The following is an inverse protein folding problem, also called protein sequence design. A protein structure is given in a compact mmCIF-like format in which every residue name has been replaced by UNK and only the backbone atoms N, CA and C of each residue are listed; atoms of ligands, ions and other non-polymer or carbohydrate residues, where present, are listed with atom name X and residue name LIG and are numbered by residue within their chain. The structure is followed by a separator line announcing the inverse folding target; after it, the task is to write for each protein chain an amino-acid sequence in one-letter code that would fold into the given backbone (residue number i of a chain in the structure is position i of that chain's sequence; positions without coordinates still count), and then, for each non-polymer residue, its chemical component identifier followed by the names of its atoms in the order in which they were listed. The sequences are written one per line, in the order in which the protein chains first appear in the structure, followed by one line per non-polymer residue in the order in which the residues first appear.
data_IF_927899677742
#
_entry.id   IF_927899677742
#
_cell.length_a   1.000
_cell.length_b   1.000
_cell.length_c   1.000
_cell.angle_alpha   90.00
_cell.angle_beta   90.00
_cell.angle_gamma   90.00
#
_symmetry.space_group_name_H-M   'P 1'
#
loop_
_entity.id
_entity.type
_entity.pdbx_description
1 polymer ?
#
# COMPACT_ATOMS: atom_id res chain seq x y z
N UNK A 1 6.89 22.92 21.71
CA UNK A 1 7.66 20.98 20.72
C UNK A 1 8.10 20.69 22.12
N UNK A 2 7.39 19.27 22.23
CA UNK A 2 8.26 18.42 22.96
C UNK A 2 8.82 17.75 22.46
N UNK A 3 9.96 17.04 22.93
CA UNK A 3 11.18 16.29 22.55
C UNK A 3 10.03 14.95 22.58
N UNK A 4 10.17 13.89 21.99
CA UNK A 4 9.76 12.70 22.46
C UNK A 4 11.00 11.60 22.81
N UNK A 5 10.83 11.11 24.35
CA UNK A 5 11.52 10.58 24.98
C UNK A 5 11.44 9.58 25.68
N UNK A 6 11.81 8.11 25.47
CA UNK A 6 13.14 7.41 24.75
C UNK A 6 13.02 7.52 23.24
N UNK A 7 14.42 8.05 23.08
CA UNK A 7 14.47 7.96 21.58
C UNK A 7 14.50 5.80 21.21
N UNK A 8 13.92 5.71 20.05
CA UNK A 8 13.69 4.23 19.73
C UNK A 8 14.84 3.33 19.77
N UNK A 9 15.24 2.25 19.77
CA UNK A 9 16.13 1.00 20.10
C UNK A 9 17.36 1.69 21.45
N UNK A 10 16.77 1.82 22.25
CA UNK A 10 17.76 2.03 23.62
C UNK A 10 17.92 0.74 24.19
N UNK A 11 18.92 0.28 24.47
CA UNK A 11 19.48 -1.04 24.96
C UNK A 11 18.47 -1.46 26.27
N UNK A 12 18.59 -0.75 27.13
CA UNK A 12 17.40 -0.68 28.33
C UNK A 12 16.33 -0.16 28.75
N UNK A 13 15.65 0.75 27.03
CA UNK A 13 14.14 1.50 27.20
C UNK A 13 13.02 0.50 26.60
N UNK A 14 12.42 1.10 27.59
CA UNK A 14 10.67 0.42 27.12
C UNK A 14 9.95 1.43 26.46
N UNK A 15 9.59 1.63 25.07
CA UNK A 15 8.98 2.29 24.20
C UNK A 15 7.81 2.43 23.52
N UNK A 16 6.67 3.16 23.18
CA UNK A 16 5.63 2.56 22.70
C UNK A 16 5.79 2.39 20.86
N UNK A 17 5.38 1.55 20.56
CA UNK A 17 5.21 1.08 19.08
C UNK A 17 5.43 1.93 17.78
N UNK A 18 4.73 3.03 18.39
CA UNK A 18 4.59 4.55 17.84
C UNK A 18 5.39 5.02 17.66
N UNK A 19 6.83 4.85 18.03
CA UNK A 19 7.88 5.66 17.95
C UNK A 19 8.71 4.95 17.16
N UNK A 20 8.22 3.59 16.83
CA UNK A 20 8.98 3.04 15.19
C UNK A 20 8.04 3.34 14.00
N UNK A 21 7.16 3.68 14.27
CA UNK A 21 5.87 4.09 13.44
C UNK A 21 6.20 5.90 12.73
N UNK A 22 6.67 6.12 14.04
CA UNK A 22 6.99 7.71 13.77
C UNK A 22 8.34 7.44 12.70
N UNK A 23 8.95 7.03 13.23
CA UNK A 23 10.92 6.99 12.55
C UNK A 23 10.34 6.00 11.31
N UNK A 24 9.70 5.39 11.02
CA UNK A 24 9.24 4.82 9.79
C UNK A 24 8.22 5.59 8.94
N UNK A 25 7.72 7.13 9.13
CA UNK A 25 7.12 7.98 8.17
C UNK A 25 8.62 9.12 8.32
N UNK A 26 9.44 9.37 8.61
CA UNK A 26 10.45 9.74 8.43
C UNK A 26 11.11 9.16 6.67
N UNK A 27 11.16 7.73 7.00
CA UNK A 27 11.59 6.86 5.66
C UNK A 27 10.24 7.08 4.52
N UNK A 28 9.27 6.77 5.24
CA UNK A 28 7.93 6.70 3.81
C UNK A 28 7.36 7.65 4.44
N UNK A 29 7.20 8.88 3.78
CA UNK A 29 6.40 9.84 4.30
C UNK A 29 4.86 9.90 3.23
N UNK A 30 4.61 8.78 2.50
CA UNK A 30 3.36 8.90 2.10
C UNK A 30 2.92 7.19 1.91
N UNK A 31 1.90 7.55 1.97
CA UNK A 31 0.72 5.80 1.78
C UNK A 31 1.50 5.96 0.09
N UNK A 32 1.44 4.17 -0.18
CA UNK A 32 2.51 3.61 -1.16
C UNK A 32 3.18 2.11 -1.10
N UNK A 33 3.51 1.78 -2.53
CA UNK A 33 3.69 0.02 -2.57
C UNK A 33 5.21 0.99 -2.32
N UNK A 34 5.97 -0.21 -1.52
CA UNK A 34 7.39 -0.29 -1.57
C UNK A 34 7.96 -1.10 -2.85
N UNK A 35 8.65 -0.26 -3.92
CA UNK A 35 8.99 -1.25 -5.10
C UNK A 35 8.02 -1.29 -6.14
N UNK A 36 8.67 -1.01 -6.90
CA UNK A 36 7.93 -0.66 -8.29
C UNK A 36 6.60 -2.04 -8.49
N UNK A 37 7.24 -3.13 -8.16
CA UNK A 37 6.39 -4.21 -8.39
C UNK A 37 5.45 -5.14 -7.15
N UNK A 38 5.37 -4.17 -6.23
CA UNK A 38 4.56 -5.03 -4.65
C UNK A 38 3.17 -4.67 -5.17
N UNK A 39 3.04 -6.38 -4.41
CA UNK A 39 1.57 -5.95 -4.52
C UNK A 39 0.68 -5.98 -5.67
N UNK A 40 1.23 -6.37 -7.37
CA UNK A 40 0.35 -6.28 -7.92
C UNK A 40 -0.86 -7.17 -7.90
N UNK A 41 -2.20 -6.35 -8.57
CA UNK A 41 -3.31 -7.16 -8.82
C UNK A 41 -4.03 -7.56 -9.87
N UNK A 42 -3.74 -8.87 -10.33
CA UNK A 42 -4.35 -9.54 -11.44
C UNK A 42 -5.13 -10.39 -11.92
N UNK A 43 -6.10 -10.97 -12.65
CA UNK A 43 -6.75 -11.96 -12.72
C UNK A 43 -6.56 -13.14 -11.99
N UNK A 44 -7.31 -13.83 -11.36
CA UNK A 44 -7.48 -15.33 -10.59
C UNK A 44 -7.08 -16.53 -12.33
N UNK A 45 -6.19 -17.38 -11.52
CA UNK A 45 -6.16 -18.42 -12.30
C UNK A 45 -6.63 -20.17 -11.89
N UNK A 46 -7.30 -20.77 -12.32
CA UNK A 46 -8.08 -19.89 -13.49
C UNK A 46 -9.01 -18.64 -13.33
N UNK A 47 -9.63 -18.01 -14.55
CA UNK A 47 -10.19 -16.56 -14.02
C UNK A 47 -11.65 -17.11 -13.44
N UNK A 48 -12.18 -16.19 -12.23
CA UNK A 48 -13.15 -16.28 -12.16
C UNK A 48 -14.22 -15.12 -11.35
N UNK A 49 -15.12 -14.96 -10.74
CA UNK A 49 -15.15 -13.87 -10.07
C UNK A 49 -13.79 -14.03 -8.80
N UNK A 50 -13.09 -13.65 -8.99
CA UNK A 50 -11.90 -13.12 -7.76
C UNK A 50 -10.40 -12.75 -8.77
N UNK A 51 -9.65 -12.12 -7.72
CA UNK A 51 -8.28 -11.42 -8.24
C UNK A 51 -7.57 -11.94 -7.38
N UNK A 52 -6.20 -11.67 -7.57
CA UNK A 52 -4.98 -11.93 -7.14
C UNK A 52 -4.08 -10.47 -6.30
N UNK A 53 -3.63 -10.32 -5.35
CA UNK A 53 -2.83 -9.70 -4.78
C UNK A 53 -1.63 -10.27 -4.77
N UNK A 54 -0.29 -9.99 -5.35
CA UNK A 54 1.15 -10.15 -5.41
C UNK A 54 2.19 -10.09 -3.87
N UNK A 55 3.00 -10.81 -3.74
CA UNK A 55 3.79 -10.12 -2.78
C UNK A 55 4.04 -9.56 -2.73
N UNK A 56 5.12 -8.51 -1.81
CA UNK A 56 5.23 -7.32 -1.82
C UNK A 56 5.35 -6.63 -0.80
N UNK A 57 5.69 -5.42 -0.60
CA UNK A 57 5.52 -4.33 0.60
C UNK A 57 4.82 -3.25 0.50
N UNK A 58 4.57 -2.65 1.20
CA UNK A 58 3.06 -1.76 1.78
C UNK A 58 3.81 -0.65 2.46
N UNK A 59 3.51 0.79 2.39
CA UNK A 59 3.71 1.62 3.39
C UNK A 59 2.21 2.38 3.71
N UNK A 60 1.45 2.45 4.65
CA UNK A 60 0.50 3.95 5.39
C UNK A 60 0.71 4.24 6.29
N UNK A 61 0.33 5.37 5.53
CA UNK A 61 0.42 6.95 6.88
C UNK A 61 -0.92 6.54 7.38
N UNK A 62 -1.08 6.58 8.82
CA UNK A 62 -2.24 6.42 9.45
C UNK A 62 -3.18 7.60 9.63
N UNK A 63 -4.70 7.68 9.72
CA UNK A 63 -5.34 8.76 8.96
C UNK A 63 -6.71 9.28 9.89
N UNK A 64 -6.50 7.70 11.63
CA UNK A 64 -6.82 8.52 12.17
C UNK A 64 -6.32 9.61 13.19
N UNK A 65 -5.61 9.51 13.95
CA UNK A 65 -5.03 10.65 14.16
C UNK A 65 -3.50 10.81 13.89
N UNK A 66 -3.47 12.29 14.05
CA UNK A 66 -2.34 12.62 12.89
C UNK A 66 -0.64 11.93 13.88
N UNK A 67 -0.64 11.39 14.94
CA UNK A 67 0.63 10.92 15.56
C UNK A 67 0.54 9.25 15.74
N UNK A 68 -0.37 8.86 14.64
CA UNK A 68 0.03 7.77 14.34
C UNK A 68 1.14 7.05 13.34
N UNK A 69 2.20 7.82 12.70
CA UNK A 69 2.95 7.71 12.25
C UNK A 69 2.54 6.39 10.81
N UNK A 70 3.94 5.58 10.60
CA UNK A 70 3.91 4.98 8.85
C UNK A 70 3.59 3.70 9.69
N UNK A 71 2.75 2.30 8.68
CA UNK A 71 2.84 1.26 9.02
C UNK A 71 3.65 0.56 7.74
N UNK A 72 4.03 -0.22 8.17
CA UNK A 72 4.92 -0.91 7.32
C UNK A 72 4.58 -2.48 7.11
N UNK A 73 4.05 -3.17 5.85
CA UNK A 73 3.77 -4.23 5.87
C UNK A 73 4.21 -5.09 4.56
N UNK A 74 4.54 -6.59 5.10
CA UNK A 74 4.92 -7.22 4.05
C UNK A 74 4.09 -8.95 3.62
N UNK A 75 3.51 -8.83 2.45
CA UNK A 75 2.91 -9.89 1.85
C UNK A 75 3.70 -10.90 0.80
N UNK A 76 3.72 -11.62 1.73
CA UNK A 76 4.98 -13.03 1.12
C UNK A 76 4.50 -13.98 0.11
N UNK A 77 3.28 -13.84 0.09
CA UNK A 77 2.40 -14.64 -0.94
C UNK A 77 1.48 -14.19 -1.85
N UNK A 78 1.05 -14.98 -2.89
CA UNK A 78 -0.34 -14.58 -3.59
C UNK A 78 -1.38 -15.08 -2.54
N UNK A 79 -2.37 -13.49 -2.75
CA UNK A 79 -3.36 -13.85 -1.41
C UNK A 79 -4.50 -13.61 -2.74
N UNK A 80 -5.52 -14.21 -2.24
CA UNK A 80 -6.71 -14.62 -3.61
C UNK A 80 -7.93 -13.74 -3.10
N UNK A 81 -8.79 -12.34 -3.79
CA UNK A 81 -10.03 -12.20 -3.20
C UNK A 81 -10.65 -12.32 -4.00
N UNK A 82 -12.09 -12.78 -3.44
CA UNK A 82 -13.09 -13.21 -4.11
C UNK A 82 -14.34 -11.95 -4.27
N UNK A 83 -14.06 -11.78 -5.54
CA UNK A 83 -15.36 -10.65 -5.83
C UNK A 83 -17.08 -10.84 -5.80
N UNK A 84 -17.47 -10.24 -5.20
CA UNK A 84 -19.06 -10.40 -5.04
C UNK A 84 -19.65 -10.53 -6.75
N UNK A 85 -20.72 -11.50 -6.65
CA UNK A 85 -21.29 -11.94 -7.83
C UNK A 85 -21.99 -10.34 -8.80
N UNK A 86 -21.75 -10.28 -9.93
CA UNK A 86 -22.62 -9.53 -10.84
C UNK A 86 -23.66 -8.86 -10.52
N UNK A 87 -24.31 -7.75 -10.27
CA UNK A 87 -25.57 -7.53 -10.74
C UNK A 87 -25.90 -7.94 -11.93
N UNK A 88 -27.28 -8.22 -12.13
CA UNK A 88 -27.92 -8.99 -13.65
C UNK A 88 -27.58 -7.91 -14.62
N UNK A 89 -28.20 -6.47 -14.20
CA UNK A 89 -28.71 -5.20 -14.95
C UNK A 89 -27.14 -4.31 -15.07
N UNK A 90 -27.11 -3.65 -14.00
CA UNK A 90 -26.24 -2.55 -13.92
C UNK A 90 -24.41 -2.78 -13.43
N UNK A 91 -23.61 -2.43 -14.22
CA UNK A 91 -22.16 -2.03 -13.83
C UNK A 91 -22.11 -1.26 -12.80
N UNK A 92 -20.53 -2.12 -11.86
CA UNK A 92 -20.34 -1.69 -10.93
C UNK A 92 -18.44 -1.49 -10.91
N UNK A 93 -18.16 -0.34 -10.01
CA UNK A 93 -16.64 -0.47 -9.51
C UNK A 93 -16.37 -0.73 -8.63
N UNK A 94 -15.36 -2.40 -8.44
CA UNK A 94 -15.17 -2.11 -6.58
C UNK A 94 -13.32 -2.03 -6.72
N UNK A 95 -13.39 -1.51 -5.54
CA UNK A 95 -11.94 -1.49 -5.13
C UNK A 95 -11.30 -2.36 -4.95
N UNK A 96 -9.82 -2.61 -4.69
CA UNK A 96 -9.09 -3.79 -4.00
C UNK A 96 -8.01 -2.93 -3.21
N UNK A 97 -8.29 -2.99 -2.15
CA UNK A 97 -7.08 -2.06 -1.08
C UNK A 97 -6.62 -3.04 0.30
N UNK A 98 -4.87 -2.53 0.41
CA UNK A 98 -4.88 -3.23 1.67
C UNK A 98 -5.22 -2.03 3.05
N UNK A 99 -5.83 -2.93 4.07
CA UNK A 99 -6.03 -1.83 5.15
C UNK A 99 -5.51 -1.87 6.20
N UNK A 100 -4.86 -1.44 6.81
CA UNK A 100 -4.12 -1.23 8.52
C UNK A 100 -5.22 -0.92 9.27
N UNK A 101 -5.32 -2.30 10.67
CA UNK A 101 -6.30 -2.06 11.19
C UNK A 101 -5.17 -1.96 12.94
N UNK A 102 -5.62 -1.39 13.27
CA UNK A 102 -4.90 -1.23 14.66
C UNK A 102 -5.78 -0.95 15.92
N UNK A 103 -6.57 -1.76 16.86
CA UNK A 103 -7.33 -1.38 17.80
C UNK A 103 -6.93 -0.11 19.02
N UNK A 104 -5.59 0.35 19.16
CA UNK A 104 -5.46 1.41 20.02
C UNK A 104 -6.16 2.72 19.11
N UNK A 105 -6.23 2.73 18.14
CA UNK A 105 -6.88 4.10 17.31
C UNK A 105 -8.32 3.58 16.92
N UNK A 106 -8.46 2.38 16.55
CA UNK A 106 -10.19 2.16 16.50
C UNK A 106 -10.25 0.60 15.96
N UNK A 107 -11.54 0.45 16.46
CA UNK A 107 -11.66 -1.06 15.94
C UNK A 107 -11.30 -1.86 17.29
N UNK A 108 -10.96 -3.23 16.91
CA UNK A 108 -10.92 -4.47 17.81
C UNK A 108 -9.60 -5.79 17.67
N UNK A 109 -8.96 -4.97 15.89
CA UNK A 109 -8.07 -6.01 14.83
C UNK A 109 -6.89 -5.14 15.18
N UNK A 110 -5.72 -6.13 15.56
CA UNK A 110 -4.32 -5.97 15.26
C UNK A 110 -3.45 -6.37 14.03
N UNK A 111 -3.94 -6.10 12.71
CA UNK A 111 -3.57 -6.39 11.60
C UNK A 111 -3.92 -5.99 10.24
N UNK A 112 -3.01 -6.56 9.01
CA UNK A 112 -3.31 -5.72 7.71
C UNK A 112 -4.31 -6.91 7.03
N UNK A 113 -5.27 -6.22 6.52
CA UNK A 113 -5.95 -6.83 5.42
C UNK A 113 -6.18 -6.65 4.00
N UNK A 114 -6.43 -7.51 2.93
CA UNK A 114 -6.62 -7.41 1.94
C UNK A 114 -7.81 -7.27 1.42
N UNK A 115 -8.85 -6.66 0.89
CA UNK A 115 -10.25 -6.63 0.55
C UNK A 115 -10.80 -5.65 -0.26
N UNK A 116 -11.53 -6.71 -1.02
CA UNK A 116 -12.52 -5.68 -1.42
C UNK A 116 -14.07 -4.88 -1.32
N UNK A 117 -13.50 -3.16 -1.35
CA UNK A 117 -14.87 -2.62 -1.65
C UNK A 117 -15.80 -2.94 -2.43
N UNK A 118 -16.72 -3.21 -2.29
CA UNK A 118 -17.66 -3.38 -3.30
C UNK A 118 -18.41 -2.23 -3.50
N UNK A 119 -18.37 -1.49 -5.09
CA UNK A 119 -19.37 -0.57 -5.45
C UNK A 119 -20.37 -0.34 -5.48
N UNK A 120 -21.23 0.59 -5.94
CA UNK A 120 -23.18 -0.13 -5.97
C UNK A 120 -23.08 0.20 -7.52
N UNK A 121 -23.78 -0.96 -8.09
CA UNK A 121 -24.40 -1.45 -8.78
C UNK A 121 -25.12 0.29 -10.01
N UNK A 122 -24.79 0.53 -10.90
CA UNK A 122 -25.46 1.99 -11.69
C UNK A 122 -24.81 2.27 -12.78
N UNK A 123 -25.94 2.48 -13.62
CA UNK A 123 -25.53 2.88 -15.29
C UNK A 123 -24.44 3.66 -15.53
N UNK A 124 -24.04 4.61 -14.71
CA UNK A 124 -22.43 4.85 -14.64
C UNK A 124 -21.65 5.01 -13.22
N UNK A 125 -21.25 3.75 -13.31
CA UNK A 125 -20.74 3.62 -11.79
C UNK A 125 -19.27 3.95 -11.35
N UNK A 126 -19.17 4.59 -10.34
CA UNK A 126 -17.90 6.10 -9.55
C UNK A 126 -17.52 3.91 -8.44
N UNK A 127 -16.06 4.63 -8.94
CA UNK A 127 -15.43 3.68 -7.48
C UNK A 127 -15.89 4.19 -5.85
N UNK A 128 -16.02 3.12 -5.27
CA UNK A 128 -16.19 3.43 -3.99
C UNK A 128 -14.55 4.39 -3.38
N UNK A 129 -15.16 5.05 -1.92
CA UNK A 129 -13.80 5.89 -1.28
C UNK A 129 -12.86 4.23 -0.63
N UNK A 130 -11.65 5.11 -0.33
CA UNK A 130 -11.01 4.13 -0.26
C UNK A 130 -11.07 4.67 1.53
N UNK A 131 -11.25 3.41 1.87
CA UNK A 131 -11.26 2.92 3.96
C UNK A 131 -9.92 3.73 3.91
N UNK A 132 -10.13 4.43 5.82
CA UNK A 132 -8.93 5.10 6.22
C UNK A 132 -8.06 3.91 6.62
N UNK A 133 -6.89 4.70 6.56
CA UNK A 133 -5.63 3.88 7.23
C UNK A 133 -5.42 2.40 6.09
N UNK A 134 -5.59 3.11 4.90
CA UNK A 134 -5.70 1.79 3.97
C UNK A 134 -4.87 2.46 2.28
N UNK A 135 -4.49 1.77 1.56
CA UNK A 135 -3.51 2.04 0.47
C UNK A 135 -3.92 1.41 -1.00
N UNK A 136 -5.12 1.89 -1.68
CA UNK A 136 -5.25 1.50 -3.22
C UNK A 136 -4.51 0.89 -3.78
N UNK A 137 -4.83 -0.37 -4.51
CA UNK A 137 -3.92 -1.64 -5.16
C UNK A 137 -4.73 -1.27 -6.49
N UNK A 138 -5.65 -2.04 -6.98
CA UNK A 138 -6.49 -1.54 -8.13
C UNK A 138 -7.85 -0.79 -8.12
N UNK A 139 -8.87 -0.54 -8.98
CA UNK A 139 -10.08 -0.39 -8.99
C UNK A 139 -10.13 -1.80 -10.28
N UNK A 140 -11.38 -2.33 -9.88
CA UNK A 140 -12.19 -3.74 -11.31
C UNK A 140 -13.79 -3.02 -11.70
N UNK A 141 -13.57 -2.94 -12.78
CA UNK A 141 -14.55 -3.10 -13.38
C UNK A 141 -15.48 -4.38 -13.72
N UNK A 142 -16.70 -4.54 -13.32
CA UNK A 142 -17.72 -5.62 -12.88
C UNK A 142 -18.67 -5.42 -13.56
N UNK A 143 -18.42 -5.80 -14.94
CA UNK A 143 -19.90 -5.53 -15.71
C UNK A 143 -21.36 -6.27 -15.26
N UNK A 144 -22.15 -5.66 -15.99
CA UNK A 144 -23.79 -6.46 -15.81
C UNK A 144 -23.57 -8.08 -15.97
N UNK A 145 -23.98 -9.00 -14.85
CA UNK A 145 -24.01 -10.50 -15.18
C UNK A 145 -23.02 -10.97 -15.77
N UNK A 146 -21.63 -10.50 -15.73
CA UNK A 146 -20.52 -10.90 -16.21
C UNK A 146 -20.05 -12.28 -14.40
N UNK A 147 -19.37 -13.09 -15.25
CA UNK A 147 -19.05 -14.05 -14.29
C UNK A 147 -17.44 -14.76 -14.00
N UNK A 148 -17.15 -13.59 -14.42
CA UNK A 148 -15.51 -13.92 -14.61
C UNK A 148 -14.70 -12.44 -14.43
N UNK A 149 -13.55 -12.24 -14.12
CA UNK A 149 -12.57 -10.83 -14.28
C UNK A 149 -11.44 -10.89 -14.81
N UNK A 150 -11.55 -10.21 -16.08
CA UNK A 150 -10.02 -10.50 -16.79
C UNK A 150 -9.38 -9.47 -16.70
N UNK A 151 -7.90 -9.23 -17.14
CA UNK A 151 -7.23 -8.24 -17.15
C UNK A 151 -7.08 -7.17 -17.43
N UNK A 152 -8.50 -6.66 -18.43
CA UNK A 152 -8.93 -5.60 -19.13
C UNK A 152 -9.92 -4.58 -17.83
N UNK A 153 -10.24 -5.89 -17.06
CA UNK A 153 -11.27 -5.49 -16.08
C UNK A 153 -10.34 -4.71 -15.12
N UNK A 154 -9.39 -5.01 -14.77
CA UNK A 154 -8.29 -4.21 -13.65
C UNK A 154 -7.30 -2.82 -14.13
N UNK A 155 -7.70 -1.92 -13.57
CA UNK A 155 -6.93 -0.62 -13.58
C UNK A 155 -6.29 -0.62 -12.38
N UNK A 156 -4.85 -0.58 -12.71
CA UNK A 156 -3.38 -0.28 -11.21
C UNK A 156 -3.85 0.84 -10.60
N UNK A 157 -3.93 0.88 -9.82
CA UNK A 157 -4.35 2.40 -9.23
C UNK A 157 -3.01 2.96 -7.95
N UNK A 158 -2.20 1.82 -7.85
CA UNK A 158 -0.79 1.96 -7.09
C UNK A 158 -0.07 2.74 -7.28
N UNK A 159 0.24 3.29 -6.09
CA UNK A 159 1.01 4.64 -5.79
C UNK A 159 2.51 4.13 -4.90
N UNK A 160 3.46 4.53 -5.49
CA UNK A 160 4.72 3.99 -5.31
C UNK A 160 4.73 5.31 -3.77
N UNK A 161 5.54 4.45 -2.22
CA UNK A 161 5.60 5.72 -1.55
C UNK A 161 6.49 6.73 -2.24
N UNK A 162 6.95 7.33 -0.98
CA UNK A 162 7.83 8.59 -1.26
C UNK A 162 8.66 8.46 -0.41
N UNK A 163 10.09 8.63 -0.53
CA UNK A 163 11.13 8.69 0.96
C UNK A 163 11.51 10.20 1.22
N UNK A 164 11.58 10.59 2.41
CA UNK A 164 12.63 11.94 3.12
C UNK A 164 13.67 11.87 2.86
N UNK A 165 14.23 10.29 2.31
CA UNK A 165 15.78 10.17 2.62
C UNK A 165 16.26 11.43 1.01
N UNK A 166 16.83 12.54 1.15
CA UNK A 166 17.42 13.39 0.89
C UNK A 166 18.86 12.69 0.73
N UNK A 167 18.39 11.78 -0.86
CA UNK A 167 19.75 11.38 -1.42
C UNK A 167 20.43 12.40 -1.90
N UNK A 168 21.56 13.18 -1.12
CA UNK A 168 22.28 14.67 -1.44
C UNK A 168 22.73 13.73 -2.85
N UNK A 169 22.53 14.73 -3.30
CA UNK A 169 23.85 14.60 -5.49
C UNK A 169 24.85 13.94 -4.54
N UNK A 170 25.19 12.86 -5.08
CA UNK A 170 26.71 12.05 -4.85
C UNK A 170 26.98 13.02 -5.64
N UNK A 171 28.20 13.91 -5.10
CA UNK A 171 29.00 14.81 -5.97
C UNK A 171 29.90 13.74 -6.32
N UNK A 172 29.93 13.73 -7.56
CA UNK A 172 31.33 12.92 -8.11
C UNK A 172 31.91 13.80 -7.80
N UNK A 173 32.96 13.67 -6.53
CA UNK A 173 34.40 13.97 -6.58
C UNK A 173 34.77 14.26 -7.39
N UNK A 174 35.37 15.41 -8.24
CA UNK A 174 36.14 15.69 -9.17
C UNK A 174 37.38 15.28 -9.28
N UNK A 175 37.88 15.01 -8.10
CA UNK A 175 39.37 14.51 -7.33
C UNK A 175 39.17 12.58 -7.91
N UNK A 176 38.64 11.96 -8.38
CA UNK A 176 38.56 10.75 -8.67
C UNK A 176 38.82 10.55 -10.17
N UNK A 177 38.65 11.44 -10.95
CA UNK A 177 38.88 10.88 -12.57
C UNK A 177 40.59 11.75 -13.06
N UNK A 178 40.93 12.03 -11.68
CA UNK A 178 42.66 12.09 -11.78
C UNK A 178 43.38 11.43 -11.26
N UNK A 179 43.07 10.29 -10.87
CA UNK A 179 43.80 9.20 -10.31
C UNK A 179 43.85 8.05 -11.49
N UNK A 180 43.34 8.48 -12.80
CA UNK A 180 43.43 7.06 -13.78
C UNK A 180 44.28 7.58 -14.57
N UNK A 181 44.88 8.57 -15.05
CA UNK A 181 45.65 9.16 -16.15
C UNK A 181 47.23 9.40 -15.47
N UNK A 182 47.75 8.75 -14.45
CA UNK A 182 48.99 8.75 -14.48
C UNK A 182 49.26 7.56 -13.89
N UNK A 183 48.56 6.25 -14.77
CA UNK A 183 50.03 4.87 -14.73
C UNK A 183 49.59 4.03 -15.82
N UNK A 184 50.57 5.14 -16.80
CA UNK A 184 50.77 4.69 -18.63
C UNK A 184 52.43 4.89 -18.16
#
# INVERSE_FOLDING_TARGET
MTLNTPPSWLQAGSYPAQFDRIIQQALYATTGIIGTSSLAVTPNSPVGMSVRVASGWGAVVGTTTTDMGTYTFYNDALATLTVTTADPTDPRIDLICATVRDAFYAGAFNDVIFQVVAGTPAGSPVAPALPANSISLATVAVGAAVTQINSGDITDTRVATTTNLNVGTIQSDPTSTVFMLMGA
#
